data_IF_723105733229
#
_entry.id   IF_723105733229
#
_cell.length_a   1.000
_cell.length_b   1.000
_cell.length_c   1.000
_cell.angle_alpha   90.00
_cell.angle_beta   90.00
_cell.angle_gamma   90.00
#
_symmetry.space_group_name_H-M   'P 1'
#
loop_
_entity.id
_entity.type
_entity.pdbx_description
1 polymer ?
#
# COMPACT_ATOMS: atom_id res chain seq x y z
N UNK A 1 21.11 37.23 3.65
CA UNK A 1 20.38 36.22 3.28
C UNK A 1 18.45 36.76 3.25
N UNK A 2 18.06 36.56 2.09
CA UNK A 2 16.52 36.98 2.39
C UNK A 2 15.38 36.07 3.35
N UNK A 3 15.28 34.32 3.59
CA UNK A 3 15.35 34.28 4.96
C UNK A 3 15.88 34.17 6.48
N UNK A 4 15.09 34.38 7.33
CA UNK A 4 15.62 33.91 8.56
C UNK A 4 15.84 32.88 9.16
N UNK A 5 16.97 32.69 10.03
CA UNK A 5 17.14 31.36 10.91
C UNK A 5 16.42 30.11 10.87
N UNK A 6 15.10 31.09 11.70
CA UNK A 6 14.11 30.82 11.75
C UNK A 6 13.10 29.73 10.84
N UNK A 7 12.92 30.60 10.07
CA UNK A 7 12.52 30.34 9.40
C UNK A 7 13.25 29.52 8.21
N UNK A 8 14.14 28.85 7.76
CA UNK A 8 14.84 28.20 7.29
C UNK A 8 15.10 26.82 8.27
N UNK A 9 14.85 26.74 9.75
CA UNK A 9 14.75 25.93 10.07
C UNK A 9 13.17 25.26 10.09
N UNK A 10 12.13 26.04 10.25
CA UNK A 10 10.87 25.48 9.92
C UNK A 10 11.01 24.80 8.83
N UNK A 11 11.35 25.08 7.80
CA UNK A 11 11.95 24.50 6.33
C UNK A 11 12.41 22.94 6.68
N UNK A 12 13.54 23.05 7.19
CA UNK A 12 14.13 21.61 7.72
C UNK A 12 12.85 20.43 8.56
N UNK A 13 12.27 21.19 9.43
CA UNK A 13 11.43 20.38 10.37
C UNK A 13 10.10 20.43 9.83
N UNK A 14 10.09 20.47 8.47
CA UNK A 14 8.63 20.24 8.04
C UNK A 14 9.25 19.39 6.75
N UNK A 15 10.40 19.34 6.01
CA UNK A 15 11.05 18.53 5.26
C UNK A 15 11.56 16.92 6.20
N UNK A 16 11.54 16.82 7.49
CA UNK A 16 12.21 15.96 7.80
C UNK A 16 10.47 14.96 8.15
N UNK A 17 9.76 16.28 8.52
CA UNK A 17 8.44 15.35 8.90
C UNK A 17 7.66 14.61 8.01
N UNK A 18 8.03 15.64 6.89
CA UNK A 18 7.76 14.58 5.91
C UNK A 18 8.55 13.19 5.22
N UNK A 19 9.43 13.26 5.17
CA UNK A 19 10.16 11.89 4.93
C UNK A 19 9.73 10.86 5.92
N UNK A 20 9.54 11.11 7.10
CA UNK A 20 9.22 10.42 8.11
C UNK A 20 8.26 9.63 8.02
N UNK A 21 7.11 10.52 7.10
CA UNK A 21 5.73 9.84 6.95
C UNK A 21 5.91 9.32 5.44
N UNK A 22 6.88 9.33 4.80
CA UNK A 22 7.40 8.24 3.51
C UNK A 22 7.25 9.09 2.28
N UNK A 23 6.63 10.49 2.37
CA UNK A 23 6.50 11.39 1.15
C UNK A 23 7.66 12.53 0.70
N UNK A 24 8.69 11.89 0.42
CA UNK A 24 10.29 13.08 0.58
C UNK A 24 9.69 14.13 -0.44
N UNK A 25 10.33 15.39 -0.31
CA UNK A 25 9.72 16.52 -1.25
C UNK A 25 10.60 16.73 -2.27
N UNK A 26 10.30 17.12 -3.36
CA UNK A 26 11.45 17.46 -4.93
C UNK A 26 11.90 19.04 -4.71
N UNK A 27 12.73 19.33 -5.15
CA UNK A 27 13.59 20.41 -5.26
C UNK A 27 12.28 21.97 -5.17
N UNK A 28 11.63 21.64 -6.74
CA UNK A 28 10.61 22.56 -6.96
C UNK A 28 9.95 23.19 -5.18
N UNK A 29 9.36 22.17 -5.09
CA UNK A 29 8.74 22.15 -4.06
C UNK A 29 9.22 23.08 -2.89
N UNK A 30 10.32 23.16 -2.64
CA UNK A 30 11.01 23.28 -1.31
C UNK A 30 11.39 24.74 -1.20
N UNK A 31 11.56 25.23 -2.84
CA UNK A 31 11.40 26.59 -3.66
C UNK A 31 10.24 27.12 -3.08
N UNK A 32 9.20 26.59 -3.51
CA UNK A 32 7.75 27.27 -3.52
C UNK A 32 7.85 27.54 -1.78
N UNK A 33 8.07 26.60 -0.86
CA UNK A 33 7.88 26.57 0.43
C UNK A 33 8.37 27.87 1.05
N UNK A 34 9.80 27.92 0.57
CA UNK A 34 10.51 29.29 0.56
C UNK A 34 10.12 30.74 0.45
N UNK A 35 9.64 30.32 -1.31
CA UNK A 35 8.82 31.53 -1.81
C UNK A 35 7.62 32.13 -0.60
N UNK A 36 6.61 31.16 -0.26
CA UNK A 36 5.60 31.13 0.41
C UNK A 36 5.79 32.11 1.70
N UNK A 37 7.11 32.24 2.36
CA UNK A 37 7.13 32.66 3.65
C UNK A 37 7.67 33.79 3.07
N UNK A 38 8.55 34.17 1.95
CA UNK A 38 8.89 35.26 1.71
C UNK A 38 7.65 36.32 1.69
N UNK A 39 7.14 35.39 0.38
CA UNK A 39 5.37 36.65 0.15
C UNK A 39 4.25 37.28 1.12
N UNK A 40 4.70 35.95 2.22
CA UNK A 40 3.86 36.39 3.34
C UNK A 40 4.40 37.47 4.17
N UNK A 41 5.72 38.23 3.90
CA UNK A 41 6.64 39.02 4.24
C UNK A 41 6.82 40.02 3.38
N UNK A 42 5.84 39.82 2.29
CA UNK A 42 6.38 41.07 1.08
C UNK A 42 7.46 40.74 0.40
N UNK A 43 8.64 39.85 0.29
CA UNK A 43 9.76 40.07 0.02
C UNK A 43 9.77 39.32 -1.38
N UNK A 44 11.28 39.79 -2.09
CA UNK A 44 11.12 39.08 -3.31
C UNK A 44 11.72 37.48 -3.06
N UNK A 45 11.08 36.69 -4.29
CA UNK A 45 11.21 35.56 -4.56
C UNK A 45 12.66 34.77 -4.06
N UNK A 46 12.97 33.82 -3.79
CA UNK A 46 14.33 33.27 -4.43
C UNK A 46 14.87 32.90 -5.38
N UNK A 47 15.94 33.16 -5.16
CA UNK A 47 17.01 32.63 -6.49
C UNK A 47 16.77 31.06 -7.10
N UNK A 48 16.71 30.79 -8.67
CA UNK A 48 16.59 29.32 -9.26
C UNK A 48 17.84 28.33 -7.98
N UNK A 49 18.00 28.44 -8.11
CA UNK A 49 19.84 27.97 -7.62
C UNK A 49 19.51 27.62 -6.11
N UNK A 50 19.02 28.41 -5.49
CA UNK A 50 18.59 28.78 -3.76
C UNK A 50 18.23 27.05 -3.36
N UNK A 51 17.56 26.45 -3.70
CA UNK A 51 16.97 25.34 -2.81
C UNK A 51 18.03 24.16 -2.80
N UNK A 52 19.02 24.54 -4.30
CA UNK A 52 20.45 23.50 -3.86
C UNK A 52 21.26 24.01 -3.57
N UNK A 53 21.63 25.02 -3.17
CA UNK A 53 22.76 25.76 -1.79
C UNK A 53 22.07 25.95 -0.54
N UNK A 54 20.54 25.45 -0.32
CA UNK A 54 19.76 24.87 0.92
C UNK A 54 20.06 23.65 1.04
N UNK A 55 20.02 22.82 0.73
CA UNK A 55 20.23 21.28 1.28
C UNK A 55 21.90 21.27 1.15
N UNK A 56 22.72 22.05 0.05
CA UNK A 56 23.96 22.17 0.37
C UNK A 56 24.80 22.21 1.70
N UNK A 57 23.87 23.22 2.34
CA UNK A 57 24.39 24.10 3.88
C UNK A 57 23.58 23.67 4.86
N UNK A 58 22.50 22.48 4.46
CA UNK A 58 21.82 21.47 5.94
C UNK A 58 22.38 20.16 5.74
N UNK A 59 23.47 19.37 6.46
CA UNK A 59 24.09 18.44 6.75
C UNK A 59 22.89 17.43 7.02
N UNK A 60 21.86 17.70 7.47
CA UNK A 60 20.52 17.11 8.28
C UNK A 60 19.63 16.28 6.85
N UNK A 61 19.79 17.49 5.97
CA UNK A 61 18.84 16.98 4.53
C UNK A 61 19.42 16.07 3.44
N UNK A 62 19.31 14.88 3.38
CA UNK A 62 19.95 14.04 2.53
C UNK A 62 19.14 13.48 0.87
N UNK A 63 19.51 14.06 0.10
CA UNK A 63 19.09 14.27 -1.49
C UNK A 63 19.17 12.13 -1.50
N UNK A 64 17.97 11.68 -1.92
CA UNK A 64 17.78 10.26 -2.07
C UNK A 64 17.21 10.37 -3.42
N UNK A 65 18.53 9.98 -4.18
CA UNK A 65 17.80 9.53 -5.99
C UNK A 65 17.12 8.51 -5.65
N UNK A 66 15.82 8.25 -6.74
CA UNK A 66 14.62 6.83 -6.61
C UNK A 66 15.87 6.26 -8.11
N UNK A 67 16.01 5.03 -7.37
CA UNK A 67 17.09 4.17 -8.26
C UNK A 67 16.16 3.61 -9.49
N UNK A 68 16.93 3.64 -10.67
CA UNK A 68 16.01 3.22 -11.60
C UNK A 68 15.56 1.49 -11.27
N UNK A 69 13.70 1.54 -11.38
CA UNK A 69 13.41 0.37 -11.54
C UNK A 69 14.18 -0.96 -11.48
N UNK A 70 14.50 -2.00 -10.97
CA UNK A 70 15.43 -3.19 -11.40
C UNK A 70 14.11 -3.81 -12.71
N UNK A 71 15.08 -4.20 -13.49
CA UNK A 71 15.00 -4.44 -14.65
C UNK A 71 14.48 -6.18 -14.82
N UNK A 72 15.19 -7.05 -13.65
CA UNK A 72 14.68 -7.99 -13.41
C UNK A 72 13.59 -8.05 -12.82
N UNK A 73 13.19 -7.35 -11.69
CA UNK A 73 12.00 -6.76 -11.33
C UNK A 73 10.72 -7.02 -12.14
N UNK A 74 11.00 -6.06 -13.42
CA UNK A 74 10.25 -5.89 -14.48
C UNK A 74 10.12 -6.99 -14.87
N UNK A 75 10.65 -7.78 -15.19
CA UNK A 75 10.82 -9.22 -15.72
C UNK A 75 9.75 -10.03 -15.18
N UNK A 76 9.71 -10.34 -13.99
CA UNK A 76 9.08 -10.91 -13.15
C UNK A 76 7.57 -10.82 -13.17
N UNK A 77 7.14 -9.32 -13.54
CA UNK A 77 5.84 -9.04 -13.74
C UNK A 77 5.53 -8.82 -14.91
N UNK A 78 6.06 -8.97 -16.05
CA UNK A 78 5.74 -9.47 -17.00
C UNK A 78 4.95 -10.81 -17.81
N UNK A 79 4.01 -10.03 -18.22
CA UNK A 79 2.70 -11.60 -18.10
C UNK A 79 3.05 -12.69 -18.86
N UNK A 80 3.93 -12.56 -20.14
CA UNK A 80 4.37 -13.25 -20.97
C UNK A 80 5.02 -14.63 -20.16
N UNK A 81 5.92 -14.01 -19.56
CA UNK A 81 6.63 -14.63 -18.79
C UNK A 81 6.59 -15.14 -17.49
N UNK A 82 5.55 -14.45 -16.38
CA UNK A 82 4.63 -15.67 -15.55
C UNK A 82 3.74 -16.10 -16.63
N UNK A 83 3.00 -16.51 -17.19
CA UNK A 83 2.21 -17.09 -17.90
C UNK A 83 2.95 -18.37 -18.50
N UNK A 84 4.15 -17.79 -19.07
CA UNK A 84 5.10 -18.75 -19.75
C UNK A 84 5.52 -19.82 -18.62
N UNK A 85 5.63 -19.01 -17.77
CA UNK A 85 6.19 -20.08 -16.05
C UNK A 85 5.07 -20.83 -15.61
N UNK A 86 3.88 -20.38 -16.30
CA UNK A 86 2.89 -21.43 -15.20
C UNK A 86 2.28 -22.65 -16.47
N UNK A 87 2.47 -22.14 -17.72
CA UNK A 87 2.33 -22.84 -18.78
C UNK A 87 3.11 -24.05 -18.70
N UNK A 88 4.31 -24.02 -18.43
CA UNK A 88 5.59 -25.37 -18.32
C UNK A 88 4.80 -26.31 -16.97
N UNK A 89 3.95 -25.61 -16.23
CA UNK A 89 3.75 -26.30 -14.70
C UNK A 89 2.28 -27.60 -15.23
N UNK A 90 2.10 -27.82 -15.99
CA UNK A 90 0.55 -28.72 -15.99
C UNK A 90 -0.48 -28.18 -15.74
N UNK A 91 -1.24 -29.05 -15.71
CA UNK A 91 -2.76 -29.02 -15.26
C UNK A 91 -2.39 -28.02 -13.88
N UNK A 92 -2.85 -26.51 -13.96
CA UNK A 92 -2.95 -25.56 -12.59
C UNK A 92 -4.34 -24.95 -12.94
N UNK A 93 -5.12 -24.98 -11.48
CA UNK A 93 -6.40 -23.69 -11.44
C UNK A 93 -5.91 -22.73 -11.01
N UNK A 94 -6.25 -21.48 -10.99
CA UNK A 94 -5.90 -20.24 -10.45
C UNK A 94 -6.52 -20.39 -9.16
N UNK A 95 -6.34 -20.34 -8.23
CA UNK A 95 -7.46 -19.57 -7.00
C UNK A 95 -6.81 -18.39 -6.37
N UNK A 96 -8.12 -17.79 -6.02
CA UNK A 96 -7.93 -15.92 -5.19
C UNK A 96 -7.36 -16.51 -4.01
N UNK A 97 -6.82 -15.45 -3.33
CA UNK A 97 -6.67 -15.32 -1.86
C UNK A 97 -6.72 -14.11 -1.32
N UNK A 98 -7.49 -13.98 -0.58
CA UNK A 98 -7.82 -12.82 -0.23
C UNK A 98 -7.61 -12.61 1.31
N UNK A 99 -6.44 -12.10 1.48
CA UNK A 99 -5.27 -11.51 2.42
C UNK A 99 -5.67 -10.23 3.79
N UNK A 100 -5.90 -10.41 4.31
CA UNK A 100 -5.44 -9.09 5.54
C UNK A 100 -4.58 -9.26 6.62
N UNK A 101 -3.72 -8.48 6.51
CA UNK A 101 -2.34 -8.21 7.54
C UNK A 101 -2.85 -6.51 7.93
N UNK A 102 -2.25 -6.77 9.46
CA UNK A 102 -2.20 -5.30 10.36
C UNK A 102 -0.69 -4.70 10.18
N UNK A 103 -1.10 -3.59 10.54
CA UNK A 103 0.29 -2.58 10.91
C UNK A 103 0.97 -3.59 12.02
N UNK A 104 0.53 -4.30 13.05
CA UNK A 104 1.18 -4.64 14.49
C UNK A 104 1.98 -6.22 13.98
N UNK A 105 1.95 -6.32 12.59
CA UNK A 105 2.93 -7.13 11.69
C UNK A 105 2.09 -9.09 11.74
N UNK A 106 0.69 -9.02 11.91
CA UNK A 106 -0.06 -9.93 12.06
C UNK A 106 -1.11 -10.26 10.72
N UNK A 107 -1.79 -11.28 10.68
CA UNK A 107 -2.20 -11.54 9.60
C UNK A 107 -3.41 -12.05 9.97
N UNK A 108 -4.93 -12.05 9.31
CA UNK A 108 -5.76 -13.08 9.91
C UNK A 108 -5.89 -14.53 8.99
N UNK A 109 -6.27 -15.48 8.77
CA UNK A 109 -6.70 -16.42 8.42
C UNK A 109 -6.90 -15.86 6.94
N UNK A 110 -6.17 -17.02 5.86
CA UNK A 110 -6.69 -16.50 4.54
C UNK A 110 -8.25 -17.06 3.91
N UNK A 111 -9.23 -15.97 3.00
CA UNK A 111 -10.04 -16.38 2.53
C UNK A 111 -9.55 -16.52 0.98
N UNK A 112 -9.62 -18.73 0.62
CA UNK A 112 -9.40 -18.94 -0.32
C UNK A 112 -10.58 -19.01 -1.47
N UNK A 113 -11.02 -18.81 -2.37
CA UNK A 113 -12.14 -18.62 -3.90
C UNK A 113 -11.04 -19.93 -4.57
N UNK A 114 -11.64 -20.91 -4.79
CA UNK A 114 -11.77 -21.86 -5.74
C UNK A 114 -12.37 -21.59 -7.28
N UNK A 115 -12.37 -21.81 -8.79
CA UNK A 115 -12.93 -22.03 -9.57
C UNK A 115 -14.06 -22.64 -9.71
N UNK A 116 -15.49 -22.87 -9.36
CA UNK A 116 -16.25 -23.90 -9.03
C UNK A 116 -17.70 -23.31 -8.70
N UNK A 117 -17.90 -24.58 -8.46
CA UNK A 117 -19.79 -24.77 -8.20
C UNK A 117 -19.65 -24.99 -6.55
N UNK A 118 -19.56 -26.31 -6.49
CA UNK A 118 -19.52 -26.77 -4.98
C UNK A 118 -17.84 -27.34 -4.85
N UNK A 119 -17.93 -27.25 -2.75
CA UNK A 119 -17.17 -27.63 -2.18
C UNK A 119 -16.68 -29.09 -2.17
N UNK A 120 -15.39 -29.67 -2.21
CA UNK A 120 -15.41 -30.83 -2.27
C UNK A 120 -15.51 -31.43 -0.36
N UNK A 121 -16.21 -32.04 -0.23
CA UNK A 121 -15.91 -32.32 1.24
C UNK A 121 -14.98 -33.02 2.04
N UNK A 122 -13.86 -33.46 0.78
CA UNK A 122 -12.28 -34.31 1.56
C UNK A 122 -11.42 -33.38 1.96
N UNK A 123 -12.00 -31.90 1.22
CA UNK A 123 -11.06 -30.71 1.81
C UNK A 123 -11.10 -30.70 3.27
N UNK A 124 -11.86 -30.49 3.86
CA UNK A 124 -11.74 -30.55 5.22
C UNK A 124 -12.09 -31.73 6.32
N UNK A 125 -12.14 -32.86 5.36
CA UNK A 125 -11.68 -33.95 6.45
C UNK A 125 -10.28 -34.48 6.18
N UNK A 126 -9.35 -34.30 5.19
CA UNK A 126 -7.96 -34.59 5.06
C UNK A 126 -7.05 -34.33 6.03
N UNK A 127 -7.01 -33.79 6.68
CA UNK A 127 -6.28 -32.29 7.95
C UNK A 127 -5.08 -31.75 6.95
N UNK A 128 -5.45 -31.56 5.62
CA UNK A 128 -4.03 -30.51 5.35
C UNK A 128 -4.47 -29.01 5.37
N UNK A 129 -5.78 -28.44 5.63
CA UNK A 129 -6.19 -27.38 5.65
C UNK A 129 -6.88 -26.73 7.13
N UNK A 130 -6.14 -25.62 7.53
CA UNK A 130 -6.55 -25.11 9.05
C UNK A 130 -7.80 -24.54 9.01
N UNK A 131 -8.31 -25.48 10.23
CA UNK A 131 -10.34 -24.87 9.72
C UNK A 131 -10.66 -23.34 10.14
N UNK A 132 -9.78 -22.74 10.58
CA UNK A 132 -10.09 -21.01 10.71
C UNK A 132 -9.90 -20.48 9.18
N UNK A 133 -9.36 -21.09 7.82
CA UNK A 133 -9.44 -21.06 6.99
C UNK A 133 -10.84 -20.95 6.34
N UNK A 134 -11.28 -19.97 5.53
CA UNK A 134 -12.31 -19.87 4.97
C UNK A 134 -12.27 -20.06 3.24
N UNK A 135 -13.10 -21.60 2.69
CA UNK A 135 -13.06 -22.12 1.28
C UNK A 135 -14.04 -21.46 0.88
N UNK A 136 -14.02 -20.56 -0.21
CA UNK A 136 -14.91 -20.07 -1.35
C UNK A 136 -15.01 -20.83 -2.85
N UNK A 137 -16.06 -20.42 -3.33
CA UNK A 137 -16.27 -21.11 -4.84
C UNK A 137 -17.11 -19.73 -5.65
N UNK A 138 -16.83 -19.48 -6.86
CA UNK A 138 -17.37 -18.61 -7.93
C UNK A 138 -17.01 -19.32 -9.35
N UNK A 139 -18.08 -19.26 -10.07
CA UNK A 139 -17.60 -19.93 -11.45
C UNK A 139 -16.42 -19.58 -12.08
N UNK A 140 -15.99 -18.47 -12.20
CA UNK A 140 -14.88 -17.64 -12.18
C UNK A 140 -13.72 -17.30 -11.87
N UNK A 141 -13.83 -18.44 -10.39
CA UNK A 141 -12.29 -18.07 -9.36
C UNK A 141 -12.47 -16.82 -8.66
N UNK A 142 -12.96 -15.69 -9.10
CA UNK A 142 -12.70 -14.53 -8.92
C UNK A 142 -13.72 -14.20 -7.44
N UNK A 143 -13.50 -12.63 -6.90
CA UNK A 143 -14.47 -12.21 -5.83
C UNK A 143 -15.77 -12.02 -6.30
N UNK A 144 -16.73 -12.28 -5.76
CA UNK A 144 -17.88 -11.35 -6.13
C UNK A 144 -18.55 -10.37 -4.80
N UNK A 145 -19.85 -9.82 -5.07
CA UNK A 145 -20.38 -9.08 -3.79
C UNK A 145 -20.47 -10.08 -2.72
N UNK A 146 -21.30 -10.93 -3.01
CA UNK A 146 -21.57 -12.45 -2.17
C UNK A 146 -20.30 -12.80 -1.04
N UNK A 147 -19.07 -13.54 -1.76
CA UNK A 147 -18.25 -13.70 -1.34
C UNK A 147 -17.69 -12.57 -0.15
N UNK A 148 -17.17 -10.92 -1.05
CA UNK A 148 -16.89 -10.00 -0.62
C UNK A 148 -17.49 -9.73 1.05
N UNK A 149 -18.62 -9.71 1.21
CA UNK A 149 -19.73 -9.81 2.26
C UNK A 149 -18.93 -10.94 3.26
N UNK A 150 -19.12 -12.00 2.81
CA UNK A 150 -18.90 -12.90 3.76
C UNK A 150 -17.56 -12.91 4.36
N UNK A 151 -16.36 -12.83 3.47
CA UNK A 151 -15.31 -11.88 3.76
C UNK A 151 -15.07 -11.19 5.06
N UNK A 152 -15.90 -10.02 4.92
CA UNK A 152 -16.30 -8.80 5.85
C UNK A 152 -16.70 -9.38 7.24
N UNK A 153 -17.58 -10.72 7.24
CA UNK A 153 -17.63 -11.20 8.21
C UNK A 153 -16.82 -11.52 8.98
N UNK A 154 -15.72 -12.40 7.98
CA UNK A 154 -14.66 -13.15 8.47
C UNK A 154 -13.31 -12.23 8.76
N UNK A 155 -13.13 -10.77 8.34
CA UNK A 155 -12.00 -10.00 8.79
C UNK A 155 -13.03 -9.60 10.50
N UNK A 156 -14.32 -9.41 10.64
CA UNK A 156 -15.01 -8.79 11.99
C UNK A 156 -14.52 -9.85 12.98
N UNK A 157 -14.82 -11.21 12.50
CA UNK A 157 -14.89 -12.27 13.35
C UNK A 157 -13.21 -12.43 13.72
N UNK A 158 -12.56 -12.19 12.90
CA UNK A 158 -11.04 -12.39 13.32
C UNK A 158 -10.43 -11.15 14.34
N UNK A 159 -11.20 -9.91 14.25
CA UNK A 159 -10.31 -8.43 14.33
C UNK A 159 -10.72 -8.28 15.92
N UNK A 160 -12.19 -8.57 15.73
CA UNK A 160 -12.89 -8.27 17.01
C UNK A 160 -11.92 -8.32 18.58
N UNK A 161 -11.77 -9.34 18.69
CA UNK A 161 -10.58 -9.77 20.04
C UNK A 161 -9.50 -8.80 20.15
N UNK A 162 -8.77 -8.23 19.00
CA UNK A 162 -7.66 -7.46 18.62
C UNK A 162 -7.40 -6.30 18.55
N UNK A 163 -9.18 -6.03 18.96
CA UNK A 163 -9.18 -4.17 18.89
C UNK A 163 -8.88 -3.55 20.04
N UNK A 164 -7.95 -2.22 20.15
CA UNK A 164 -7.85 -1.82 21.17
C UNK A 164 -9.12 -0.74 20.82
N UNK A 165 -10.02 -0.13 21.60
CA UNK A 165 -10.85 0.64 21.85
C UNK A 165 -11.76 0.65 20.56
N UNK A 166 -13.00 1.02 20.28
CA UNK A 166 -14.18 1.02 19.74
C UNK A 166 -14.44 0.99 17.86
N UNK A 167 -13.07 1.57 17.67
CA UNK A 167 -12.95 1.53 16.18
C UNK A 167 -11.64 0.80 15.12
N UNK A 168 -12.00 0.06 14.34
CA UNK A 168 -11.04 -0.38 13.55
C UNK A 168 -10.89 -0.16 11.38
N UNK A 169 -9.83 0.05 11.41
CA UNK A 169 -9.51 0.58 10.09
C UNK A 169 -8.77 -0.11 9.05
N UNK A 170 -10.07 -0.48 8.16
CA UNK A 170 -9.77 -0.71 6.85
C UNK A 170 -9.17 -0.71 5.56
N UNK A 171 -8.60 -1.00 4.47
CA UNK A 171 -7.85 0.01 3.75
C UNK A 171 -7.79 -0.93 2.48
N UNK A 172 -8.55 -0.95 1.29
CA UNK A 172 -8.86 -1.42 -0.06
C UNK A 172 -8.51 -0.62 -1.27
N UNK A 173 -8.12 -0.98 -1.87
CA UNK A 173 -7.50 -0.88 -3.30
C UNK A 173 -8.56 -0.63 -4.13
N UNK A 174 -9.61 0.25 -3.67
CA UNK A 174 -11.18 0.17 -4.45
C UNK A 174 -11.54 -0.70 -5.76
N UNK A 175 -11.22 -1.82 -5.68
CA UNK A 175 -11.79 -2.69 -6.89
C UNK A 175 -13.54 -2.58 -6.09
N UNK A 176 -14.15 -2.81 -7.98
CA UNK A 176 -15.43 -2.98 -7.81
C UNK A 176 -16.08 -3.74 -7.05
N UNK A 177 -15.85 -5.01 -6.70
CA UNK A 177 -16.44 -5.80 -5.43
C UNK A 177 -16.23 -5.64 -4.17
N UNK A 178 -16.00 -4.08 -3.59
CA UNK A 178 -15.94 -3.67 -2.61
C UNK A 178 -16.74 -2.62 -2.63
N UNK A 179 -17.29 -1.76 -3.64
CA UNK A 179 -18.21 -0.55 -3.85
C UNK A 179 -19.47 -0.86 -4.15
N UNK A 180 -19.98 -2.37 -3.39
CA UNK A 180 -21.27 -2.78 -3.44
C UNK A 180 -22.14 -1.81 -1.94
N UNK A 181 -23.44 -1.23 -2.08
CA UNK A 181 -24.20 -1.06 -0.38
C UNK A 181 -23.61 -1.57 0.74
N UNK A 182 -24.08 -2.99 0.30
CA UNK A 182 -24.52 -4.62 1.14
C UNK A 182 -22.49 -4.20 1.88
N UNK A 183 -22.04 -3.79 1.22
CA UNK A 183 -19.98 -3.89 1.78
C UNK A 183 -19.75 -2.79 2.77
#
# INVERSE_FOLDING_TARGET
MKLLVTEEQTIVDYILDLDARGFPMHLPAIKDLADSLLAARHRDPVGPNWPRAFIRRRPELKMKFNRKYDYRRALCEDPELVQGWFRLQGNKEWVTSVVCVSAAGWAIPPFVIFQGKHHLSAWYKEDSLPRDWVIGVSENGWTTNELGLKWLEHFNRHTKERTIGAHRLLILDGHKSHNSVEF
#
